data_IF_406753308185
#
_entry.id   IF_406753308185
#
_cell.length_a   1.000
_cell.length_b   1.000
_cell.length_c   1.000
_cell.angle_alpha   90.00
_cell.angle_beta   90.00
_cell.angle_gamma   90.00
#
_symmetry.space_group_name_H-M   'P 1'
#
loop_
_entity.id
_entity.type
_entity.pdbx_description
1 polymer ?
#
# COMPACT_ATOMS: atom_id res chain seq x y z
N UNK A 1 5.49 20.85 11.57
CA UNK A 1 4.80 20.46 12.18
C UNK A 1 5.67 19.44 11.71
N UNK A 2 6.11 18.48 13.41
CA UNK A 2 6.80 17.34 13.99
C UNK A 2 5.80 15.83 13.27
N UNK A 3 7.11 14.90 13.26
CA UNK A 3 6.79 13.44 12.61
C UNK A 3 5.51 13.13 13.61
N UNK A 4 6.03 13.39 15.37
CA UNK A 4 4.79 13.21 16.10
C UNK A 4 3.68 13.87 15.93
N UNK A 5 3.57 15.18 15.58
CA UNK A 5 2.51 15.81 15.20
C UNK A 5 1.29 15.49 14.24
N UNK A 6 2.25 15.12 13.06
CA UNK A 6 1.46 14.24 11.68
C UNK A 6 1.03 13.12 12.09
N UNK A 7 1.95 12.19 12.98
CA UNK A 7 1.48 11.02 13.50
C UNK A 7 0.12 11.17 14.12
N UNK A 8 0.12 12.35 15.18
CA UNK A 8 -1.08 12.11 15.98
C UNK A 8 -2.38 12.60 14.97
N UNK A 9 -2.06 13.58 14.29
CA UNK A 9 -3.54 13.77 13.33
C UNK A 9 -3.74 12.69 12.72
N UNK A 10 -2.97 12.51 11.64
CA UNK A 10 -3.22 10.98 11.38
C UNK A 10 -4.31 9.74 11.69
N UNK A 11 -4.16 9.42 12.71
CA UNK A 11 -4.42 8.63 14.11
C UNK A 11 -5.81 9.11 14.27
N UNK A 12 -5.86 10.53 14.47
CA UNK A 12 -6.95 10.50 15.36
C UNK A 12 -7.97 11.08 14.16
N UNK A 13 -7.21 11.37 12.63
CA UNK A 13 -8.51 11.83 11.74
C UNK A 13 -8.83 10.41 10.82
N UNK A 14 -8.66 9.25 11.26
CA UNK A 14 -8.82 8.05 10.04
C UNK A 14 -8.36 6.89 10.23
N UNK A 15 -7.59 6.48 11.11
CA UNK A 15 -7.73 5.21 11.53
C UNK A 15 -8.42 4.10 12.15
N UNK A 16 -8.66 5.27 13.88
CA UNK A 16 -9.61 4.63 14.99
C UNK A 16 -11.35 4.80 14.59
N UNK A 17 -11.31 5.93 14.12
CA UNK A 17 -13.20 5.99 13.58
C UNK A 17 -13.04 6.07 12.20
N UNK A 18 -14.30 5.20 11.65
CA UNK A 18 -14.62 5.29 10.11
C UNK A 18 -14.35 6.57 9.66
N UNK A 19 -13.35 6.79 8.42
CA UNK A 19 -13.63 8.33 8.23
C UNK A 19 -15.29 9.05 7.86
N UNK A 20 -16.01 8.05 7.32
CA UNK A 20 -17.85 8.63 7.04
C UNK A 20 -18.30 8.06 7.82
N UNK A 21 -19.89 8.51 8.39
CA UNK A 21 -20.63 8.06 8.81
C UNK A 21 -21.57 7.26 8.47
N UNK A 22 -21.53 7.32 6.76
CA UNK A 22 -22.43 6.60 6.25
C UNK A 22 -21.77 5.87 4.63
N UNK A 23 -22.42 4.94 4.33
CA UNK A 23 -21.89 4.40 3.21
C UNK A 23 -21.81 5.12 2.16
N UNK A 24 -21.18 5.12 1.20
CA UNK A 24 -21.04 6.04 0.06
C UNK A 24 -22.35 5.73 -1.02
N UNK A 25 -23.84 6.50 -0.32
CA UNK A 25 -25.02 5.73 -1.27
C UNK A 25 -24.90 6.65 -2.86
N UNK A 26 -23.97 7.67 -3.13
CA UNK A 26 -24.07 7.56 -4.57
C UNK A 26 -23.42 6.34 -5.45
N UNK A 27 -22.63 5.71 -4.69
CA UNK A 27 -22.50 4.22 -5.57
C UNK A 27 -23.56 3.48 -5.12
N UNK A 28 -23.85 3.36 -3.80
CA UNK A 28 -24.60 2.10 -3.23
C UNK A 28 -25.76 2.65 -2.27
N UNK A 29 -27.19 2.18 -2.94
CA UNK A 29 -27.94 2.73 -2.19
C UNK A 29 -29.38 1.54 -1.86
N UNK A 30 -29.33 1.54 -0.63
CA UNK A 30 -30.95 0.03 -0.76
C UNK A 30 -30.40 -1.25 -1.03
N UNK A 31 -28.71 -1.47 -1.20
CA UNK A 31 -28.15 -2.51 -1.51
C UNK A 31 -28.15 -3.07 -2.94
N UNK A 32 -28.63 -1.94 -3.51
CA UNK A 32 -28.05 -1.61 -4.80
C UNK A 32 -27.32 -0.49 -5.06
N UNK A 33 -26.20 -1.43 -6.39
CA UNK A 33 -25.29 -0.25 -6.86
C UNK A 33 -25.65 0.35 -7.90
N UNK A 34 -25.51 1.65 -8.00
CA UNK A 34 -26.40 2.83 -9.01
C UNK A 34 -25.86 2.96 -9.99
N UNK A 35 -27.27 2.36 -10.81
CA UNK A 35 -27.61 1.84 -12.34
C UNK A 35 -26.21 2.48 -13.32
N UNK A 36 -26.14 4.06 -13.27
CA UNK A 36 -25.18 4.31 -13.90
C UNK A 36 -23.78 3.94 -14.19
N UNK A 37 -23.50 4.05 -12.49
CA UNK A 37 -21.66 3.66 -12.35
C UNK A 37 -21.99 2.06 -12.98
N UNK A 38 -23.09 1.12 -12.75
CA UNK A 38 -23.13 -0.76 -13.03
C UNK A 38 -22.82 -0.34 -14.32
N UNK A 39 -23.79 0.18 -15.16
CA UNK A 39 -23.73 0.45 -16.71
C UNK A 39 -22.09 0.74 -16.99
N UNK A 40 -21.56 1.64 -16.37
CA UNK A 40 -20.61 2.23 -16.91
C UNK A 40 -19.23 1.21 -16.65
N UNK A 41 -19.19 0.40 -15.81
CA UNK A 41 -18.59 -0.46 -15.67
C UNK A 41 -19.00 -1.77 -16.67
N UNK A 42 -19.88 -2.23 -16.40
CA UNK A 42 -19.95 -3.15 -17.62
C UNK A 42 -20.38 -3.26 -19.09
N UNK A 43 -20.35 -1.56 -19.38
CA UNK A 43 -19.86 -1.42 -20.92
C UNK A 43 -18.78 -0.91 -20.82
N UNK A 44 -17.67 -0.86 -19.99
CA UNK A 44 -16.54 -0.81 -19.62
C UNK A 44 -15.57 -1.70 -20.49
N UNK A 45 -16.05 -3.42 -19.56
CA UNK A 45 -15.73 -4.47 -19.88
C UNK A 45 -16.14 -5.07 -21.41
N UNK A 46 -17.62 -4.47 -21.56
CA UNK A 46 -17.85 -4.86 -23.03
C UNK A 46 -17.03 -4.34 -24.29
N UNK A 47 -16.72 -2.94 -23.44
CA UNK A 47 -16.01 -2.33 -24.81
C UNK A 47 -14.42 -2.57 -24.93
N UNK A 48 -13.93 -3.34 -24.26
CA UNK A 48 -13.03 -4.21 -23.99
C UNK A 48 -12.49 -5.34 -24.74
N UNK A 49 -13.84 -6.43 -24.44
CA UNK A 49 -13.99 -7.74 -25.19
C UNK A 49 -13.64 -7.46 -26.44
N UNK A 50 -14.58 -6.28 -27.10
CA UNK A 50 -14.43 -6.22 -28.76
C UNK A 50 -12.92 -5.07 -29.06
N UNK A 51 -12.08 -5.50 -28.22
CA UNK A 51 -10.99 -4.23 -28.94
C UNK A 51 -9.68 -5.13 -28.54
N UNK A 52 -10.20 -6.71 -27.72
CA UNK A 52 -9.32 -7.66 -27.70
C UNK A 52 -9.31 -8.85 -28.60
N UNK A 53 -8.36 -9.28 -29.19
CA UNK A 53 -8.58 -10.20 -30.69
C UNK A 53 -8.46 -11.52 -30.20
N UNK A 54 -9.07 -11.69 -28.41
CA UNK A 54 -9.07 -13.15 -27.55
C UNK A 54 -10.56 -13.31 -26.97
N UNK A 55 -11.15 -14.46 -27.61
CA UNK A 55 -12.39 -14.60 -27.13
C UNK A 55 -12.15 -15.29 -25.82
N UNK A 56 -12.74 -14.45 -24.92
CA UNK A 56 -13.05 -15.54 -23.07
C UNK A 56 -14.51 -15.11 -23.20
N UNK A 57 -14.85 -15.75 -21.70
CA UNK A 57 -16.08 -15.60 -21.33
C UNK A 57 -15.75 -15.06 -19.77
N UNK A 58 -16.86 -14.13 -19.54
CA UNK A 58 -16.78 -13.15 -18.39
C UNK A 58 -17.84 -14.14 -17.66
N UNK A 59 -17.36 -14.44 -16.32
CA UNK A 59 -18.22 -15.89 -15.20
C UNK A 59 -18.77 -14.70 -14.73
N UNK A 60 -18.45 -13.65 -14.13
CA UNK A 60 -18.62 -13.09 -13.03
C UNK A 60 -18.04 -11.84 -12.82
N UNK A 61 -19.08 -10.48 -12.26
CA UNK A 61 -17.71 -9.71 -12.01
C UNK A 61 -18.23 -8.86 -10.72
N UNK A 62 -17.64 -8.30 -9.87
CA UNK A 62 -17.37 -8.15 -8.11
C UNK A 62 -16.66 -7.05 -7.91
N UNK A 63 -17.18 -6.07 -7.22
CA UNK A 63 -16.19 -4.74 -6.84
C UNK A 63 -15.87 -5.37 -5.36
N UNK A 64 -15.15 -4.90 -5.14
CA UNK A 64 -14.16 -4.47 -3.90
C UNK A 64 -13.75 -3.36 -3.30
N UNK A 65 -13.04 -2.93 -2.33
CA UNK A 65 -12.24 -1.93 -1.94
C UNK A 65 -13.12 -1.13 -0.62
N UNK A 66 -12.48 -0.18 -0.21
CA UNK A 66 -12.88 0.74 0.93
C UNK A 66 -14.03 1.34 0.87
N UNK A 67 -14.46 2.15 -0.82
CA UNK A 67 -15.60 2.41 -1.30
C UNK A 67 -16.91 1.75 -1.09
N UNK A 68 -16.88 0.18 -0.54
CA UNK A 68 -18.11 -0.48 -0.03
C UNK A 68 -18.33 -0.35 1.26
N UNK A 69 -17.83 -0.35 2.23
CA UNK A 69 -17.63 0.55 3.67
C UNK A 69 -17.81 1.55 3.54
N UNK A 70 -17.87 2.07 5.12
CA UNK A 70 -17.38 3.41 5.71
C UNK A 70 -15.98 3.69 5.87
N UNK A 71 -15.22 3.08 5.36
CA UNK A 71 -13.79 3.61 5.74
C UNK A 71 -13.29 4.03 4.02
N UNK A 72 -13.71 5.07 3.32
CA UNK A 72 -13.29 4.83 2.17
C UNK A 72 -13.09 6.76 2.41
N UNK A 73 -12.08 7.14 1.91
CA UNK A 73 -11.47 8.78 1.81
C UNK A 73 -11.71 8.90 0.38
N UNK A 74 -11.59 10.28 0.07
CA UNK A 74 -11.44 10.92 -0.91
C UNK A 74 -10.57 10.21 -2.57
N UNK A 75 -9.38 9.68 -1.52
CA UNK A 75 -8.49 9.07 -2.37
C UNK A 75 -8.78 7.55 -2.75
N UNK A 76 -9.86 6.78 -2.05
CA UNK A 76 -10.03 5.46 -2.31
C UNK A 76 -10.73 4.85 -3.96
N UNK A 77 -10.44 4.14 -4.22
CA UNK A 77 -10.38 3.34 -5.28
C UNK A 77 -11.35 2.15 -5.49
N UNK A 78 -12.02 1.48 -6.28
CA UNK A 78 -12.72 0.57 -6.08
C UNK A 78 -12.54 -0.82 -7.30
N UNK A 79 -12.17 -1.31 -6.87
CA UNK A 79 -11.22 -2.49 -7.39
C UNK A 79 -12.36 -3.81 -8.02
N UNK A 80 -12.36 -3.41 -9.16
CA UNK A 80 -13.03 -4.70 -9.59
C UNK A 80 -12.88 -5.70 -10.48
N UNK A 81 -12.93 -7.22 -9.80
CA UNK A 81 -12.69 -8.30 -10.00
C UNK A 81 -13.89 -9.18 -11.56
N UNK A 82 -13.07 -8.78 -12.75
CA UNK A 82 -13.23 -10.02 -13.43
C UNK A 82 -13.24 -11.37 -13.81
N UNK A 83 -14.08 -11.53 -13.38
CA UNK A 83 -13.58 -13.88 -13.65
C UNK A 83 -14.32 -14.33 -14.42
N UNK A 84 -12.88 -14.76 -15.46
CA UNK A 84 -12.92 -15.40 -16.96
C UNK A 84 -12.52 -16.86 -16.15
N UNK A 85 -12.65 -17.46 -17.97
CA UNK A 85 -12.27 -18.49 -18.24
C UNK A 85 -11.22 -18.69 -19.00
N UNK A 86 -10.20 -17.67 -18.71
CA UNK A 86 -8.49 -17.51 -19.22
C UNK A 86 -7.80 -18.13 -18.39
N UNK A 87 -6.68 -18.86 -19.05
CA UNK A 87 -5.55 -19.40 -18.11
C UNK A 87 -4.71 -18.53 -17.66
N UNK A 88 -4.27 -18.35 -16.47
CA UNK A 88 -3.24 -17.20 -16.37
C UNK A 88 -2.39 -16.26 -17.22
N UNK A 89 -1.34 -17.11 -17.66
CA UNK A 89 -1.11 -16.36 -18.82
C UNK A 89 -1.67 -15.48 -19.80
N UNK A 90 -2.89 -15.75 -20.02
CA UNK A 90 -3.91 -14.92 -21.23
C UNK A 90 -4.77 -13.80 -20.13
N UNK A 91 -4.57 -14.03 -18.79
CA UNK A 91 -5.33 -13.23 -17.80
C UNK A 91 -4.12 -12.04 -17.68
N UNK A 92 -2.97 -12.26 -17.57
CA UNK A 92 -1.64 -12.00 -17.10
C UNK A 92 -1.42 -10.73 -18.56
N UNK A 93 -1.52 -11.19 -19.77
CA UNK A 93 -1.40 -10.51 -21.48
C UNK A 93 -2.80 -9.33 -20.73
N UNK A 94 -3.80 -10.09 -20.72
CA UNK A 94 -4.86 -9.08 -20.72
C UNK A 94 -5.46 -8.05 -19.58
N UNK A 95 -4.73 -8.48 -18.61
CA UNK A 95 -4.48 -7.01 -17.55
C UNK A 95 -3.45 -6.25 -18.03
N UNK A 96 -2.44 -6.30 -18.73
CA UNK A 96 -1.39 -5.63 -19.20
C UNK A 96 -1.97 -4.04 -20.42
N UNK A 97 -2.98 -4.76 -20.86
CA UNK A 97 -3.70 -4.21 -21.58
C UNK A 97 -4.59 -3.71 -21.22
N UNK A 98 -5.36 -4.13 -20.42
CA UNK A 98 -6.85 -2.75 -19.74
C UNK A 98 -6.01 -1.32 -19.42
N UNK A 99 -6.94 -0.59 -20.05
CA UNK A 99 -6.71 1.01 -19.77
C UNK A 99 -6.90 1.48 -18.26
N UNK A 100 -6.21 1.65 -17.33
CA UNK A 100 -5.30 2.30 -15.95
C UNK A 100 -6.35 3.89 -16.14
N UNK A 101 -6.66 4.09 -14.60
CA UNK A 101 -7.11 5.56 -14.11
C UNK A 101 -8.32 5.65 -14.77
N UNK A 102 -9.46 4.45 -15.20
CA UNK A 102 -10.66 4.65 -15.38
C UNK A 102 -11.68 5.49 -14.39
N UNK A 103 -11.88 6.60 -14.06
CA UNK A 103 -12.74 7.22 -13.06
C UNK A 103 -14.51 7.00 -12.79
N UNK A 104 -14.92 6.82 -12.03
CA UNK A 104 -16.46 6.84 -11.37
C UNK A 104 -16.99 8.22 -11.95
N UNK A 105 -18.11 7.90 -12.92
CA UNK A 105 -19.03 9.08 -13.52
C UNK A 105 -20.13 8.61 -12.49
N UNK A 106 -20.41 9.92 -11.70
CA UNK A 106 -21.53 10.00 -10.96
C UNK A 106 -22.30 11.37 -11.14
N UNK A 107 -23.85 11.37 -11.60
CA UNK A 107 -24.18 12.03 -12.39
C UNK A 107 -23.49 13.08 -13.09
N UNK A 108 -22.93 12.54 -14.14
CA UNK A 108 -22.60 13.05 -15.30
C UNK A 108 -21.25 13.50 -15.02
N UNK A 109 -20.55 13.48 -14.04
CA UNK A 109 -19.43 14.06 -13.44
C UNK A 109 -18.50 13.30 -13.23
N UNK A 110 -17.06 13.00 -13.43
CA UNK A 110 -15.68 12.32 -12.58
C UNK A 110 -15.70 12.61 -11.04
N UNK A 111 -16.08 11.91 -10.93
CA UNK A 111 -15.42 11.85 -9.35
C UNK A 111 -14.05 11.94 -8.94
N UNK A 112 -13.38 11.90 -7.90
CA UNK A 112 -11.82 12.06 -7.70
C UNK A 112 -11.51 10.32 -7.47
N UNK A 113 -12.71 9.20 -7.67
CA UNK A 113 -12.28 7.51 -7.18
C UNK A 113 -11.73 7.39 -8.69
N UNK A 114 -10.89 6.34 -7.94
CA UNK A 114 -10.73 5.82 -10.23
C UNK A 114 -11.61 4.08 -9.58
N UNK A 115 -11.64 3.45 -10.95
CA UNK A 115 -11.65 2.22 -10.71
C UNK A 115 -10.40 1.26 -11.56
N UNK A 116 -10.31 0.38 -10.17
CA UNK A 116 -9.23 -0.63 -10.97
C UNK A 116 -9.72 -2.11 -11.25
N UNK A 117 -9.11 -1.89 -12.58
CA UNK A 117 -9.86 -3.23 -12.68
C UNK A 117 -8.62 -4.99 -12.69
N UNK A 118 -8.97 -5.70 -12.09
CA UNK A 118 -8.17 -7.05 -12.31
C UNK A 118 -8.85 -8.41 -12.82
N UNK A 119 -8.20 -9.48 -13.76
CA UNK A 119 -8.59 -10.07 -14.26
C UNK A 119 -8.09 -11.63 -13.13
N UNK A 120 -9.28 -11.96 -12.98
CA UNK A 120 -8.95 -13.23 -12.80
C UNK A 120 -9.15 -14.59 -13.23
N UNK A 121 -8.41 -15.09 -13.66
CA UNK A 121 -8.09 -16.79 -14.42
C UNK A 121 -8.89 -17.37 -13.46
N UNK A 122 -9.38 -18.22 -14.95
CA UNK A 122 -9.90 -20.13 -14.27
C UNK A 122 -9.41 -20.60 -12.96
N UNK A 123 -10.29 -20.70 -12.19
CA UNK A 123 -10.21 -22.06 -11.31
C UNK A 123 -9.72 -20.80 -10.23
N UNK A 124 -8.66 -19.50 -10.50
CA UNK A 124 -8.56 -18.45 -9.13
C UNK A 124 -9.76 -17.84 -8.15
N UNK A 125 -9.35 -17.95 -7.14
CA UNK A 125 -10.63 -17.44 -5.91
C UNK A 125 -9.62 -16.11 -5.55
N UNK A 126 -10.45 -15.03 -4.96
CA UNK A 126 -9.44 -14.00 -4.27
C UNK A 126 -9.98 -14.61 -2.93
N UNK A 127 -9.46 -14.84 -1.72
CA UNK A 127 -9.78 -15.57 -0.74
C UNK A 127 -10.60 -14.17 -0.08
N UNK A 128 -11.96 -14.33 0.02
CA UNK A 128 -13.15 -13.50 1.08
C UNK A 128 -12.44 -13.49 2.50
N UNK A 129 -12.00 -14.04 2.96
CA UNK A 129 -11.76 -13.46 4.22
C UNK A 129 -10.58 -12.59 4.57
N UNK A 130 -10.25 -11.91 3.23
CA UNK A 130 -9.20 -10.57 3.49
C UNK A 130 -9.95 -9.15 2.93
N UNK A 131 -11.44 -9.63 2.69
CA UNK A 131 -11.69 -8.68 1.95
C UNK A 131 -13.35 -7.77 2.51
N UNK A 132 -13.42 -7.09 3.53
CA UNK A 132 -13.85 -6.16 4.16
C UNK A 132 -15.77 -6.12 3.54
N UNK A 133 -15.54 -6.34 2.34
CA UNK A 133 -17.08 -5.86 1.47
C UNK A 133 -17.27 -6.59 -0.32
N UNK A 134 -17.74 -7.64 -0.51
CA UNK A 134 -17.97 -7.91 -1.60
C UNK A 134 -19.43 -7.65 -2.48
N UNK A 135 -19.56 -6.91 -3.45
CA UNK A 135 -20.52 -6.43 -4.59
C UNK A 135 -20.67 -6.98 -5.01
N UNK A 136 -21.51 -8.06 -5.69
CA UNK A 136 -21.73 -8.74 -6.98
C UNK A 136 -22.35 -7.77 -8.43
N UNK A 137 -21.39 -7.33 -8.64
CA UNK A 137 -22.06 -6.09 -10.09
C UNK A 137 -23.00 -7.23 -11.29
N UNK A 138 -22.57 -8.29 -10.93
CA UNK A 138 -23.28 -9.01 -12.17
C UNK A 138 -24.81 -8.96 -11.29
N UNK A 139 -25.06 -9.67 -10.32
CA UNK A 139 -26.38 -9.61 -9.52
C UNK A 139 -26.54 -8.25 -9.00
N UNK A 140 -26.26 -7.61 -9.03
CA UNK A 140 -26.85 -6.13 -8.42
C UNK A 140 -27.08 -6.64 -6.77
N UNK A 141 -26.11 -6.89 -6.52
CA UNK A 141 -26.49 -7.68 -5.02
C UNK A 141 -24.72 -7.14 -3.86
N UNK A 142 -24.74 -7.73 -2.81
CA UNK A 142 -23.38 -7.68 -1.56
C UNK A 142 -23.97 -9.28 -1.93
N UNK A 143 -22.63 -9.81 -2.22
CA UNK A 143 -22.42 -11.19 -1.85
C UNK A 143 -21.71 -11.22 -0.39
N UNK A 144 -20.88 -10.45 -0.06
CA UNK A 144 -20.32 -10.09 1.49
C UNK A 144 -20.70 -8.50 1.85
N UNK A 145 -21.27 -8.62 3.08
CA UNK A 145 -21.77 -6.93 3.67
C UNK A 145 -20.68 -6.77 3.87
N UNK A 146 -20.11 -5.02 4.25
CA UNK A 146 -19.29 -4.46 4.98
C UNK A 146 -19.63 -5.12 6.66
N UNK A 147 -18.48 -5.17 7.12
CA UNK A 147 -18.24 -5.23 8.71
C UNK A 147 -18.70 -3.92 9.46
N UNK A 148 -19.59 -3.61 10.33
CA UNK A 148 -19.33 -2.71 11.27
C UNK A 148 -17.91 -2.94 11.95
N UNK A 149 -17.67 -1.79 11.90
CA UNK A 149 -16.23 -2.30 12.80
C UNK A 149 -16.26 -1.04 14.28
N UNK A 150 -16.54 -1.46 15.20
CA UNK A 150 -15.95 -0.98 16.57
C UNK A 150 -15.09 -1.02 16.84
N UNK A 151 -14.04 0.32 16.65
CA UNK A 151 -12.58 0.23 17.60
C UNK A 151 -12.77 0.25 18.81
N UNK A 152 -11.61 -0.73 18.98
CA UNK A 152 -11.82 -1.40 20.34
C UNK A 152 -10.10 -0.96 20.85
N UNK A 153 -9.32 -1.00 20.03
CA UNK A 153 -7.85 -0.82 20.27
C UNK A 153 -7.45 0.87 20.96
N UNK A 154 -7.03 0.91 22.17
CA UNK A 154 -6.89 1.78 23.16
C UNK A 154 -6.00 2.99 22.06
N UNK A 155 -5.85 4.64 21.68
CA UNK A 155 -5.31 5.21 21.03
C UNK A 155 -3.92 4.85 21.48
N UNK A 156 -4.12 5.09 22.45
CA UNK A 156 -2.31 5.56 23.47
C UNK A 156 -1.43 4.27 23.20
N UNK A 157 -1.82 3.04 23.23
CA UNK A 157 -1.72 1.67 22.33
C UNK A 157 -1.01 1.50 21.04
N UNK A 158 -2.02 2.10 20.45
CA UNK A 158 -1.68 2.01 18.77
C UNK A 158 -0.46 3.44 18.18
N UNK A 159 -0.85 4.29 19.12
CA UNK A 159 0.61 5.45 18.81
C UNK A 159 1.94 4.98 19.32
N UNK A 160 1.55 4.27 20.55
CA UNK A 160 3.28 3.87 20.74
C UNK A 160 3.62 3.06 20.26
N UNK A 161 2.47 1.88 19.71
CA UNK A 161 3.28 0.66 18.39
C UNK A 161 3.90 1.60 17.31
N UNK A 162 3.02 2.39 16.71
CA UNK A 162 3.29 2.74 15.56
C UNK A 162 4.49 3.78 15.53
N UNK A 163 4.51 4.79 16.55
CA UNK A 163 5.89 5.37 17.25
C UNK A 163 7.04 4.78 16.89
N UNK A 164 6.96 3.37 17.18
CA UNK A 164 8.33 2.57 17.58
C UNK A 164 8.79 2.50 16.44
N UNK A 165 7.65 1.70 15.09
CA UNK A 165 7.92 0.98 13.72
C UNK A 165 8.35 2.95 12.61
N UNK A 166 7.74 3.49 13.31
CA UNK A 166 7.98 4.99 12.19
C UNK A 166 9.35 5.57 12.62
N UNK A 167 9.69 5.41 13.83
CA UNK A 167 11.04 6.04 14.14
C UNK A 167 11.89 4.91 13.65
N UNK A 168 11.95 3.16 13.93
CA UNK A 168 13.16 2.92 13.57
C UNK A 168 13.49 2.85 12.02
N UNK A 169 12.02 3.63 10.81
CA UNK A 169 12.42 3.36 9.51
C UNK A 169 12.76 4.92 9.47
N UNK A 170 12.04 6.12 10.31
CA UNK A 170 12.95 7.45 10.33
C UNK A 170 14.25 7.64 10.54
N UNK A 171 15.08 6.66 11.52
CA UNK A 171 16.45 6.76 12.00
C UNK A 171 17.04 6.01 10.46
N UNK A 172 16.89 4.70 10.16
CA UNK A 172 17.39 4.64 8.79
C UNK A 172 17.40 5.70 7.49
N UNK A 173 16.21 5.81 7.35
CA UNK A 173 16.30 7.68 6.16
C UNK A 173 17.37 8.17 6.88
N UNK A 174 17.42 8.79 8.15
CA UNK A 174 18.33 10.10 8.62
C UNK A 174 19.79 9.54 8.93
N UNK A 175 20.12 8.06 8.98
CA UNK A 175 21.08 7.96 9.20
C UNK A 175 21.53 7.65 7.84
N UNK A 176 21.10 6.90 6.43
CA UNK A 176 21.72 7.10 5.62
C UNK A 176 22.15 8.73 4.66
N UNK A 177 20.62 9.48 4.92
CA UNK A 177 21.30 11.05 4.66
C UNK A 177 22.81 11.60 5.34
N UNK A 178 22.49 11.35 6.87
CA UNK A 178 24.30 12.12 7.39
C UNK A 178 25.01 11.59 6.86
N UNK A 179 25.27 9.85 6.72
CA UNK A 179 27.12 9.15 6.85
C UNK A 179 26.97 9.81 4.83
N UNK A 180 25.88 9.91 4.50
CA UNK A 180 25.93 10.56 2.67
C UNK A 180 27.06 12.02 2.54
N UNK A 181 26.27 12.59 3.40
CA UNK A 181 26.93 13.51 3.73
C UNK A 181 27.84 13.58 3.82
N UNK A 182 28.18 13.02 4.89
CA UNK A 182 29.85 12.90 5.61
C UNK A 182 31.08 12.35 4.75
N UNK A 183 30.17 11.00 3.80
CA UNK A 183 30.94 10.46 3.09
C UNK A 183 31.50 11.77 1.69
N UNK A 184 30.37 12.55 1.58
CA UNK A 184 31.01 13.97 0.47
C UNK A 184 31.68 14.95 0.76
N UNK A 185 31.29 15.13 2.08
CA UNK A 185 32.29 15.78 2.95
C UNK A 185 33.99 15.71 3.09
N UNK A 186 34.11 14.49 3.33
CA UNK A 186 35.49 13.98 3.44
C UNK A 186 35.82 13.61 1.48
N UNK A 187 35.27 13.48 0.98
CA UNK A 187 35.35 13.17 -0.25
C UNK A 187 35.77 14.61 -0.93
N UNK A 188 35.48 15.55 -0.66
CA UNK A 188 35.52 16.85 -1.20
C UNK A 188 36.95 17.51 -0.49
N UNK A 189 37.29 16.95 0.67
CA UNK A 189 38.37 17.80 1.42
C UNK A 189 39.78 17.65 1.00
N UNK A 190 40.19 18.75 1.19
CA UNK A 190 41.27 18.97 0.57
C UNK A 190 42.45 18.74 1.21
N UNK A 191 43.18 17.21 1.85
CA UNK A 191 44.25 17.31 2.79
C UNK A 191 45.28 18.74 3.26
N UNK A 192 45.70 19.48 1.83
CA UNK A 192 46.84 20.43 1.77
C UNK A 192 46.04 21.21 3.02
N UNK A 193 44.64 21.87 2.52
CA UNK A 193 44.14 23.00 3.60
C UNK A 193 43.86 21.95 4.95
N UNK A 194 43.68 21.11 4.98
CA UNK A 194 43.18 20.36 6.67
C UNK A 194 43.92 19.80 7.01
N UNK A 195 45.27 20.14 7.23
CA UNK A 195 46.31 19.57 8.23
C UNK A 195 45.91 17.85 7.80
N UNK A 196 45.72 17.28 7.27
CA UNK A 196 45.76 15.83 7.52
C UNK A 196 46.12 14.76 5.97
N UNK A 197 46.38 13.72 6.06
CA UNK A 197 47.43 13.07 5.46
C UNK A 197 45.79 12.63 4.22
N UNK A 198 46.70 12.28 2.99
CA UNK A 198 45.81 11.51 1.95
C UNK A 198 45.39 9.71 3.10
N UNK A 199 46.03 9.81 3.37
CA UNK A 199 45.88 7.94 4.34
C UNK A 199 45.06 7.85 5.16
N UNK A 200 44.69 9.58 5.67
CA UNK A 200 43.97 9.61 6.60
C UNK A 200 42.15 9.87 5.83
N UNK A 201 42.71 10.64 5.11
CA UNK A 201 41.43 10.67 3.87
C UNK A 201 40.47 9.45 3.75
N UNK A 202 41.24 8.71 2.85
CA UNK A 202 41.47 7.41 2.67
C UNK A 202 40.49 6.48 3.85
N UNK A 203 41.46 6.43 4.42
CA UNK A 203 40.33 5.96 6.22
C UNK A 203 39.12 6.46 6.29
N UNK A 204 38.97 7.52 6.22
CA UNK A 204 37.55 8.39 6.75
C UNK A 204 36.98 7.58 5.76
N UNK A 205 36.80 7.99 4.38
CA UNK A 205 36.44 7.18 3.04
C UNK A 205 35.85 6.16 2.93
N UNK A 206 36.55 4.82 3.79
CA UNK A 206 36.26 3.98 4.00
C UNK A 206 35.42 3.40 4.73
N UNK A 207 35.64 3.98 6.16
CA UNK A 207 34.67 3.59 7.17
C UNK A 207 33.64 4.39 7.02
N UNK A 208 33.65 5.58 5.84
CA UNK A 208 32.06 5.91 5.83
C UNK A 208 31.17 4.98 4.58
N UNK A 209 31.63 4.40 3.81
CA UNK A 209 31.77 3.15 2.70
C UNK A 209 30.84 2.12 3.40
N UNK A 210 31.98 1.82 4.32
CA UNK A 210 31.67 0.94 5.27
C UNK A 210 29.66 1.12 6.22
N UNK A 211 29.56 1.81 6.74
CA UNK A 211 28.66 2.95 7.62
C UNK A 211 27.25 2.89 6.31
N UNK A 212 27.54 3.53 5.39
CA UNK A 212 26.47 3.17 4.12
C UNK A 212 26.08 1.83 3.55
N UNK A 213 26.76 1.02 4.00
CA UNK A 213 26.58 -0.40 3.47
C UNK A 213 25.73 -0.78 4.54
N UNK A 214 25.58 -0.68 6.03
CA UNK A 214 25.12 -0.87 7.19
C UNK A 214 23.74 -0.26 6.86
N UNK A 215 23.65 1.37 6.29
CA UNK A 215 22.56 1.94 5.79
C UNK A 215 21.24 0.97 5.10
N UNK A 216 22.15 0.82 4.00
CA UNK A 216 21.28 -0.01 2.46
C UNK A 216 20.74 -1.32 3.45
N UNK A 217 21.57 -2.23 4.26
CA UNK A 217 20.95 -3.27 4.82
C UNK A 217 19.62 -2.72 5.92
N UNK A 218 20.01 -1.97 6.86
CA UNK A 218 18.92 -0.96 7.35
C UNK A 218 17.39 -0.73 6.94
N UNK A 219 17.64 0.14 5.97
CA UNK A 219 16.88 1.22 4.82
C UNK A 219 15.92 -0.54 4.19
N UNK A 220 16.53 -1.88 3.31
CA UNK A 220 16.23 -3.07 3.14
C UNK A 220 15.37 -3.68 4.37
N UNK A 221 15.85 -3.68 5.33
CA UNK A 221 14.88 -4.37 6.75
C UNK A 221 13.88 -3.47 6.73
N UNK A 222 13.99 -2.65 6.95
CA UNK A 222 12.97 -1.17 7.28
C UNK A 222 11.48 -1.38 5.55
N UNK A 223 12.21 -1.97 4.96
CA UNK A 223 11.52 -1.62 3.68
C UNK A 223 10.94 -3.34 3.65
N UNK A 224 11.29 -4.43 4.62
CA UNK A 224 10.71 -5.85 3.93
C UNK A 224 9.86 -5.51 5.19
N UNK A 225 9.71 -5.04 6.34
CA UNK A 225 8.93 -5.06 7.48
C UNK A 225 7.93 -4.76 6.60
N UNK A 226 8.01 -3.35 6.36
CA UNK A 226 6.65 -2.72 5.87
C UNK A 226 5.89 -3.71 4.92
N UNK A 227 6.98 -4.25 3.70
CA UNK A 227 6.08 -5.11 2.92
C UNK A 227 5.45 -6.49 3.11
N UNK A 228 6.37 -6.77 4.89
CA UNK A 228 5.66 -8.11 5.59
C UNK A 228 4.57 -8.09 6.20
N UNK A 229 4.44 -6.52 6.40
CA UNK A 229 3.35 -6.32 7.04
C UNK A 229 1.73 -6.19 6.42
N UNK A 230 1.82 -5.89 4.95
CA UNK A 230 1.49 -6.03 3.78
C UNK A 230 1.14 -7.63 3.35
N UNK A 231 1.83 -8.52 3.18
CA UNK A 231 1.68 -10.15 2.77
C UNK A 231 0.92 -10.20 4.20
N UNK A 232 1.38 -10.31 5.62
CA UNK A 232 0.44 -10.60 6.28
C UNK A 232 -0.95 -10.15 6.22
N UNK A 233 -1.77 -9.38 5.77
CA UNK A 233 -2.92 -8.61 5.86
C UNK A 233 -3.42 -8.80 5.32
N UNK A 234 -3.06 -9.25 3.77
CA UNK A 234 -3.65 -9.45 2.21
C UNK A 234 -2.98 -10.78 1.65
N UNK A 235 -1.98 -11.57 1.52
CA UNK A 235 -1.39 -13.08 1.54
C UNK A 235 -1.26 -13.69 3.19
N UNK A 236 -2.37 -14.71 3.53
CA UNK A 236 -2.31 -15.31 4.32
C UNK A 236 -1.51 -16.75 4.18
N UNK A 237 -0.51 -16.66 3.21
CA UNK A 237 0.14 -18.09 2.95
C UNK A 237 1.68 -18.33 3.11
N UNK A 238 2.06 -16.54 3.68
CA UNK A 238 3.61 -16.65 3.85
C UNK A 238 3.89 -15.95 5.25
N UNK A 239 3.92 -17.43 6.56
CA UNK A 239 4.12 -16.76 7.87
C UNK A 239 5.20 -15.75 8.18
N UNK A 240 5.37 -14.62 8.05
CA UNK A 240 6.11 -13.80 8.69
C UNK A 240 7.18 -14.28 9.61
N UNK A 241 8.76 -14.68 9.33
CA UNK A 241 9.62 -15.13 10.23
C UNK A 241 9.84 -14.02 11.70
N UNK A 242 8.83 -13.15 11.53
CA UNK A 242 9.20 -11.62 12.37
C UNK A 242 7.29 -11.76 13.12
N UNK A 243 7.21 -12.95 13.48
CA UNK A 243 5.51 -12.82 13.80
C UNK A 243 5.47 -11.84 15.19
N UNK A 244 5.55 -10.86 15.00
CA UNK A 244 4.57 -9.82 16.38
C UNK A 244 2.98 -9.94 15.69
N UNK A 245 2.47 -11.32 15.39
CA UNK A 245 0.90 -11.17 15.94
C UNK A 245 0.46 -10.71 17.05
N UNK A 246 0.78 -9.58 17.69
CA UNK A 246 -0.41 -8.95 18.09
C UNK A 246 -2.13 -9.02 18.37
N UNK A 247 -2.45 -10.33 18.50
CA UNK A 247 -3.80 -10.54 18.11
C UNK A 247 -4.41 -10.19 19.17
N UNK A 248 -5.13 -9.07 19.39
CA UNK A 248 -6.17 -8.31 20.38
C UNK A 248 -6.84 -9.03 20.22
N UNK A 249 -7.30 -10.14 20.94
CA UNK A 249 -8.66 -10.31 21.35
C UNK A 249 -9.60 -9.29 21.92
N UNK A 250 -10.32 -8.54 21.05
CA UNK A 250 -11.09 -7.97 21.87
C UNK A 250 -13.04 -8.32 21.13
N UNK A 251 -13.93 -8.71 21.86
CA UNK A 251 -15.03 -9.07 21.84
C UNK A 251 -15.26 -9.13 19.96
N UNK A 252 -14.55 -10.07 19.75
CA UNK A 252 -15.27 -11.02 18.14
C UNK A 252 -15.15 -9.89 17.23
N UNK A 253 -14.35 -9.25 17.30
CA UNK A 253 -13.92 -8.09 15.94
C UNK A 253 -12.23 -7.99 15.95
N UNK A 254 -12.00 -9.29 14.66
CA UNK A 254 -10.77 -8.37 14.73
C UNK A 254 -10.36 -7.32 14.20
N UNK A 255 -10.06 -6.34 14.12
CA UNK A 255 -9.18 -5.50 13.32
C UNK A 255 -7.85 -5.66 13.89
N UNK A 256 -6.99 -6.52 13.16
CA UNK A 256 -5.49 -6.87 13.39
C UNK A 256 -4.70 -4.94 12.60
N UNK A 257 -4.28 -4.94 14.34
CA UNK A 257 -3.07 -4.20 14.87
C UNK A 257 -2.06 -3.69 13.56
N UNK A 258 -1.79 -5.08 12.90
CA UNK A 258 -0.87 -4.98 11.61
C UNK A 258 -1.74 -4.13 10.29
N UNK A 259 -3.14 -4.18 10.30
CA UNK A 259 -4.04 -3.41 9.36
C UNK A 259 -3.93 -2.12 9.30
N UNK A 260 -3.60 -1.64 10.64
CA UNK A 260 -3.62 -0.32 11.02
C UNK A 260 -2.54 0.53 10.79
N UNK A 261 -1.11 -0.25 11.19
CA UNK A 261 -0.58 0.24 10.92
C UNK A 261 0.86 0.29 9.63
N UNK A 262 -0.36 -0.99 8.88
CA UNK A 262 0.22 -0.79 7.35
C UNK A 262 -0.60 0.30 6.67
N UNK A 263 -1.95 0.71 7.29
CA UNK A 263 -2.92 1.84 6.47
C UNK A 263 -2.06 3.23 6.87
N UNK A 264 -1.40 3.07 8.07
CA UNK A 264 -0.73 4.75 8.42
C UNK A 264 0.13 4.61 7.68
N UNK A 265 1.39 3.59 7.28
CA UNK A 265 2.60 3.84 6.96
C UNK A 265 2.57 4.23 5.30
N UNK A 266 1.44 3.66 4.94
CA UNK A 266 0.69 3.89 3.64
C UNK A 266 0.34 5.09 2.99
N UNK A 267 -0.40 6.02 4.44
CA UNK A 267 -0.12 7.52 4.27
C UNK A 267 1.15 8.45 4.54
N UNK A 268 1.90 7.61 5.45
CA UNK A 268 2.88 8.38 5.54
C UNK A 268 3.98 8.00 4.55
N UNK A 269 3.62 7.71 3.63
CA UNK A 269 4.22 7.58 2.10
C UNK A 269 5.37 6.56 2.63
N UNK A 270 5.63 6.12 3.57
CA UNK A 270 6.87 5.32 4.35
C UNK A 270 7.87 4.29 3.27
N UNK A 271 6.46 3.27 2.48
CA UNK A 271 7.21 2.53 2.07
C UNK A 271 8.11 3.24 0.78
N UNK A 272 7.43 3.89 0.28
CA UNK A 272 8.04 4.26 -1.25
C UNK A 272 9.39 5.09 -1.04
N UNK A 273 9.15 6.15 0.29
CA UNK A 273 10.59 6.59 0.79
C UNK A 273 11.87 5.67 0.90
N UNK A 274 11.53 4.69 1.39
CA UNK A 274 12.13 3.64 2.20
C UNK A 274 13.00 2.94 0.82
N UNK A 275 11.88 2.52 -0.14
CA UNK A 275 12.24 1.66 -1.56
C UNK A 275 13.08 2.81 -2.23
N UNK A 276 12.51 4.06 -2.55
CA UNK A 276 13.71 5.22 -3.05
C UNK A 276 15.10 5.28 -2.78
N UNK A 277 14.93 5.31 -1.51
CA UNK A 277 16.28 5.80 -0.57
C UNK A 277 17.43 4.02 -0.19
N UNK A 278 16.60 2.82 -0.25
CA UNK A 278 17.81 2.02 -0.61
C UNK A 278 18.16 1.88 -1.88
N UNK A 279 17.35 1.94 -3.04
CA UNK A 279 17.83 1.96 -4.12
C UNK A 279 19.42 3.36 -4.66
N UNK A 280 18.92 4.24 -4.02
CA UNK A 280 19.55 5.26 -4.04
C UNK A 280 20.80 4.80 -3.33
N UNK A 281 20.89 4.28 -2.73
CA UNK A 281 21.94 4.00 -1.32
C UNK A 281 22.96 2.68 -2.32
N UNK A 282 22.16 2.02 -2.47
CA UNK A 282 22.76 0.78 -3.53
C UNK A 282 23.59 1.61 -4.41
N UNK A 283 22.90 2.18 -5.58
CA UNK A 283 23.44 2.75 -6.31
C UNK A 283 24.51 3.50 -5.75
N UNK A 284 24.72 4.36 -5.40
CA UNK A 284 25.84 5.29 -4.62
C UNK A 284 26.78 4.41 -4.04
N UNK A 285 26.79 3.95 -3.16
CA UNK A 285 27.75 2.86 -3.04
C UNK A 285 28.30 2.45 -4.09
N UNK A 286 27.95 1.21 -4.93
CA UNK A 286 28.29 0.59 -6.20
C UNK A 286 29.25 1.65 -7.02
N UNK A 287 28.86 3.15 -6.96
CA UNK A 287 29.43 4.04 -7.88
C UNK A 287 30.72 4.66 -7.35
N UNK A 288 30.90 4.36 -5.72
CA UNK A 288 31.93 4.88 -4.94
C UNK A 288 32.87 3.48 -4.87
N UNK A 289 32.71 2.45 -4.77
CA UNK A 289 33.57 1.32 -4.84
C UNK A 289 34.63 0.84 -5.76
N UNK A 290 34.03 1.72 -7.36
CA UNK A 290 34.99 1.21 -8.33
C UNK A 290 36.08 2.56 -8.36
#
# INVERSE_FOLDING_TARGET
MTLAETLTKTLQESILDPPQKEYAEWLIKDGKMNASIRKQILDTIVKWKKHINTEFKVIKVEAKGSLLTKRYTEDSDLDVSIYTDLSRSDADKLWDIIPKGNKIISKGKETKHPIDFYIVAKGETIPEQNVDAIFSITDNKFVKKPKEYKNEIPFNYLLNVANFYINGCSIALTNYENDKTLYNFYKNLDPKTQEITEDEKNKYLSEQLRKLAADADALKLANHLITSFRREVYDEKDPNPFEISIKLNVNNVHVSLNEQLLKLMEKLNLRQQLKAKEKECEDFIKKEKI
#
